data_IF_849521474394
#
_entry.id   IF_849521474394
#
_cell.length_a   1.000
_cell.length_b   1.000
_cell.length_c   1.000
_cell.angle_alpha   90.00
_cell.angle_beta   90.00
_cell.angle_gamma   90.00
#
_symmetry.space_group_name_H-M   'P 1'
#
loop_
_entity.id
_entity.type
_entity.pdbx_description
1 polymer ?
#
# COMPACT_ATOMS: atom_id res chain seq x y z
N UNK A 1 33.43 12.59 11.20
CA UNK A 1 34.89 11.81 11.77
C UNK A 1 35.17 12.73 13.09
N UNK A 2 34.76 13.64 13.47
CA UNK A 2 34.84 14.22 14.89
C UNK A 2 33.54 13.73 16.33
N UNK A 3 32.94 12.79 16.16
CA UNK A 3 31.62 12.50 16.77
C UNK A 3 32.68 10.86 17.34
N UNK A 4 33.11 10.01 16.30
CA UNK A 4 33.69 9.15 16.40
C UNK A 4 35.10 9.15 17.48
N UNK A 5 35.47 10.23 17.70
CA UNK A 5 37.04 10.78 18.56
C UNK A 5 36.44 11.31 19.78
N UNK A 6 35.39 11.59 20.19
CA UNK A 6 34.80 12.01 21.23
C UNK A 6 33.93 10.60 22.09
N UNK A 7 33.72 9.56 21.81
CA UNK A 7 33.13 8.66 22.10
C UNK A 7 33.21 7.42 21.70
N UNK A 8 33.97 6.33 22.97
CA UNK A 8 34.33 4.92 22.80
C UNK A 8 33.17 4.19 22.84
N UNK A 9 32.81 3.83 21.19
CA UNK A 9 31.85 2.99 21.26
C UNK A 9 32.06 1.76 22.11
N UNK A 10 33.25 1.14 22.47
CA UNK A 10 33.12 0.15 23.01
C UNK A 10 33.09 -0.05 24.80
N UNK A 11 32.52 1.40 24.99
CA UNK A 11 31.99 2.17 26.07
C UNK A 11 30.73 1.84 26.59
N UNK A 12 29.86 1.93 25.00
CA UNK A 12 27.99 2.08 24.64
C UNK A 12 27.67 1.06 25.43
N UNK A 13 27.00 0.48 26.49
CA UNK A 13 26.00 -0.51 26.12
C UNK A 13 25.00 -0.80 25.58
N UNK A 14 24.68 -2.44 25.23
CA UNK A 14 23.59 -2.75 23.96
C UNK A 14 22.49 -2.90 24.83
N UNK A 15 21.21 -1.77 23.96
CA UNK A 15 20.41 -1.77 24.64
C UNK A 15 19.44 -2.91 23.43
N UNK A 16 19.52 -4.10 23.89
CA UNK A 16 18.74 -5.25 23.18
C UNK A 16 17.24 -4.91 22.59
N UNK A 17 16.73 -3.69 23.50
CA UNK A 17 15.36 -3.42 23.44
C UNK A 17 14.97 -3.08 22.19
N UNK A 18 15.89 -2.86 21.15
CA UNK A 18 15.68 -2.07 20.31
C UNK A 18 15.76 -3.17 19.00
N UNK A 19 15.97 -4.34 19.38
CA UNK A 19 15.58 -5.68 18.43
C UNK A 19 14.30 -5.83 18.11
N UNK A 20 13.52 -5.48 19.23
CA UNK A 20 12.10 -5.90 19.04
C UNK A 20 11.73 -7.59 18.46
N UNK A 21 12.88 -8.19 19.12
CA UNK A 21 12.81 -9.92 18.96
C UNK A 21 11.57 -10.67 19.23
N UNK A 22 10.44 -10.00 19.59
CA UNK A 22 9.43 -10.32 20.58
C UNK A 22 8.63 -10.13 19.44
N UNK A 23 8.57 -9.28 18.64
CA UNK A 23 7.23 -8.65 17.82
C UNK A 23 7.69 -9.89 16.21
N UNK A 24 5.79 -10.22 16.02
CA UNK A 24 5.76 -10.96 15.16
C UNK A 24 5.60 -10.12 13.74
N UNK A 25 5.67 -10.54 12.79
CA UNK A 25 4.91 -10.39 11.53
C UNK A 25 2.87 -9.84 11.83
N UNK A 26 2.43 -10.21 12.49
CA UNK A 26 1.09 -9.68 13.02
C UNK A 26 1.30 -8.73 13.83
N UNK A 27 1.96 -8.13 14.88
CA UNK A 27 2.53 -7.47 15.70
C UNK A 27 3.05 -6.11 14.68
N UNK A 28 3.81 -6.52 13.52
CA UNK A 28 4.03 -4.96 13.09
C UNK A 28 2.94 -4.65 11.84
N UNK A 29 1.91 -5.40 12.10
CA UNK A 29 1.19 -5.01 10.91
C UNK A 29 -0.35 -4.58 11.37
N UNK A 30 -0.59 -4.30 12.78
CA UNK A 30 -2.13 -3.57 13.18
C UNK A 30 -2.51 -2.19 12.95
N UNK A 31 -3.10 -2.03 12.57
CA UNK A 31 -4.41 -0.79 12.05
C UNK A 31 -4.31 -1.14 10.69
N UNK A 32 -3.32 -0.01 10.08
CA UNK A 32 -3.59 -0.16 8.56
C UNK A 32 -1.75 -0.06 7.94
N UNK A 33 -1.39 -0.48 9.17
CA UNK A 33 0.15 -0.87 8.59
C UNK A 33 0.48 -2.09 7.90
N UNK A 34 -0.53 -3.27 7.74
CA UNK A 34 -0.83 -4.31 7.05
C UNK A 34 -1.48 -3.96 5.85
N UNK A 35 -2.20 -2.82 4.97
CA UNK A 35 -2.73 -3.10 3.98
C UNK A 35 -2.15 -3.18 2.87
N UNK A 36 -1.10 -2.78 2.74
CA UNK A 36 0.14 -2.66 1.56
C UNK A 36 1.35 -2.55 1.97
N UNK A 37 2.09 -3.93 1.08
CA UNK A 37 3.05 -4.00 1.25
C UNK A 37 4.28 -3.32 0.31
N UNK A 38 4.68 -2.36 1.29
CA UNK A 38 6.02 -1.68 0.46
C UNK A 38 7.64 -1.72 0.90
N UNK A 39 8.55 -1.61 -0.06
CA UNK A 39 9.90 -2.38 0.48
C UNK A 39 10.38 -1.32 1.46
N UNK A 40 11.60 -1.54 1.77
CA UNK A 40 12.01 -1.33 2.60
C UNK A 40 11.78 -0.38 3.93
N UNK A 41 10.24 -0.47 4.53
CA UNK A 41 9.63 -0.51 5.62
C UNK A 41 10.22 -1.01 6.80
N UNK A 42 10.33 0.44 8.00
CA UNK A 42 11.22 -0.12 9.25
C UNK A 42 9.21 -0.45 9.91
N UNK A 43 9.47 -1.31 11.14
CA UNK A 43 8.77 -1.78 12.07
C UNK A 43 7.77 -0.48 12.74
N UNK A 44 6.64 -0.30 13.00
CA UNK A 44 5.38 0.46 13.61
C UNK A 44 5.83 0.91 15.23
N UNK A 45 6.18 -0.20 15.62
CA UNK A 45 7.16 0.02 17.42
C UNK A 45 8.13 1.06 17.22
N UNK A 46 9.03 0.55 16.01
CA UNK A 46 10.25 1.36 16.17
C UNK A 46 10.13 3.16 16.37
N UNK A 47 8.84 3.86 15.23
CA UNK A 47 8.90 4.81 15.42
C UNK A 47 7.91 5.14 16.19
N UNK A 48 6.92 4.76 16.55
CA UNK A 48 5.97 4.61 18.15
C UNK A 48 7.13 5.01 19.33
N UNK A 49 8.15 4.07 19.53
CA UNK A 49 9.22 4.45 20.56
C UNK A 49 9.86 5.92 20.50
N UNK A 50 10.17 6.30 19.35
CA UNK A 50 11.25 7.46 18.89
C UNK A 50 9.84 8.13 19.14
N UNK A 51 8.89 8.05 18.33
CA UNK A 51 8.15 9.49 18.53
C UNK A 51 7.93 9.93 19.80
N UNK A 52 7.39 8.55 21.18
CA UNK A 52 7.12 9.02 22.81
C UNK A 52 7.96 9.17 23.13
N UNK A 53 9.70 9.01 23.43
CA UNK A 53 10.83 9.00 23.76
C UNK A 53 11.25 10.93 23.50
N UNK A 54 10.58 11.17 22.16
CA UNK A 54 11.07 12.21 21.69
C UNK A 54 10.40 13.88 21.43
N UNK A 55 8.91 13.25 21.72
CA UNK A 55 7.64 14.33 21.54
C UNK A 55 6.89 14.55 22.32
N UNK A 56 5.91 15.32 22.93
CA UNK A 56 4.87 15.14 23.39
C UNK A 56 3.42 15.39 22.78
N UNK A 57 2.62 14.92 23.60
CA UNK A 57 1.27 15.41 22.32
C UNK A 57 1.32 16.23 22.20
N UNK A 58 0.51 16.61 20.81
CA UNK A 58 0.06 17.70 19.99
C UNK A 58 1.67 18.24 19.52
N UNK A 59 2.78 17.13 19.69
CA UNK A 59 3.96 18.40 19.12
C UNK A 59 3.93 17.70 17.26
N UNK A 60 4.79 18.03 16.42
CA UNK A 60 4.82 18.18 14.66
C UNK A 60 6.01 16.69 14.88
N UNK A 61 5.39 15.67 14.17
CA UNK A 61 6.84 14.73 13.74
C UNK A 61 7.11 14.68 12.51
N UNK A 62 7.93 14.98 11.67
CA UNK A 62 8.66 15.26 10.52
C UNK A 62 9.48 14.21 10.08
N UNK A 63 8.92 13.48 8.38
CA UNK A 63 9.44 13.16 8.41
C UNK A 63 9.54 12.85 6.53
N UNK A 64 10.83 13.26 6.13
CA UNK A 64 11.10 13.65 4.42
C UNK A 64 11.07 12.62 3.57
N UNK A 65 11.02 11.66 4.31
CA UNK A 65 11.24 10.23 3.23
C UNK A 65 10.32 9.04 3.72
N UNK A 66 9.25 9.43 4.21
CA UNK A 66 7.77 8.81 4.74
C UNK A 66 7.70 7.54 4.32
N UNK A 67 8.14 6.86 3.02
CA UNK A 67 7.96 5.92 1.92
C UNK A 67 6.14 5.61 2.20
N UNK A 68 6.02 4.91 2.55
CA UNK A 68 4.17 3.94 3.12
C UNK A 68 3.59 5.15 4.68
N UNK A 69 4.19 5.83 4.86
CA UNK A 69 3.86 6.60 5.67
C UNK A 69 3.89 6.41 7.60
N UNK A 70 4.98 4.91 7.58
CA UNK A 70 4.68 4.47 9.03
C UNK A 70 5.00 5.56 10.02
N UNK A 71 5.98 6.25 9.73
CA UNK A 71 5.78 7.57 10.74
C UNK A 71 4.82 8.38 11.19
N UNK A 72 3.80 8.53 9.70
CA UNK A 72 3.00 9.68 9.82
C UNK A 72 1.61 9.28 10.20
N UNK A 73 1.59 7.47 10.05
CA UNK A 73 0.44 6.63 10.84
C UNK A 73 0.69 6.80 12.48
N UNK A 74 2.05 6.71 13.00
CA UNK A 74 2.50 6.32 14.48
C UNK A 74 2.36 7.62 15.03
N UNK A 75 2.36 8.92 14.42
CA UNK A 75 1.96 10.29 15.17
C UNK A 75 0.61 10.47 15.04
N UNK A 76 -0.40 10.09 14.55
CA UNK A 76 -1.77 10.03 14.05
C UNK A 76 -2.41 9.65 15.77
N UNK A 77 -1.95 8.19 15.93
CA UNK A 77 -2.26 6.96 16.91
C UNK A 77 -1.44 7.59 18.38
N UNK A 78 -0.39 8.02 18.00
CA UNK A 78 0.15 8.66 19.12
C UNK A 78 0.15 10.16 19.47
N UNK A 79 -1.54 10.49 19.50
CA UNK A 79 -1.66 12.08 19.11
C UNK A 79 -0.46 13.14 18.37
N UNK A 80 0.13 13.02 17.75
CA UNK A 80 1.10 13.97 17.10
C UNK A 80 0.28 14.37 15.93
N UNK A 81 1.02 15.96 15.71
CA UNK A 81 0.64 16.17 13.92
C UNK A 81 1.58 15.39 13.00
N UNK A 82 1.46 14.22 12.43
CA UNK A 82 2.01 13.62 11.33
C UNK A 82 2.27 14.61 10.37
N UNK A 83 3.35 14.69 9.31
CA UNK A 83 4.01 15.36 8.39
C UNK A 83 5.02 14.91 7.84
N UNK A 84 4.71 14.46 5.95
CA UNK A 84 5.78 13.50 5.79
C UNK A 84 5.82 14.05 4.01
N UNK A 85 6.84 13.54 3.60
CA UNK A 85 7.18 14.04 2.00
C UNK A 85 7.88 12.46 1.71
N UNK A 86 7.26 12.28 0.34
CA UNK A 86 8.14 11.30 -0.85
C UNK A 86 8.12 11.53 -2.04
N UNK A 87 8.90 11.77 -2.79
CA UNK A 87 9.16 11.58 -4.10
C UNK A 87 8.26 10.65 -5.27
N UNK A 88 8.25 9.69 -4.48
CA UNK A 88 7.14 8.64 -5.07
C UNK A 88 5.72 8.75 -4.66
N UNK A 89 5.09 9.26 -5.85
CA UNK A 89 3.47 9.42 -6.07
C UNK A 89 2.91 8.04 -5.24
N UNK A 90 3.07 6.64 -5.73
CA UNK A 90 1.99 5.94 -4.92
C UNK A 90 2.67 5.56 -3.28
N UNK A 91 3.80 6.13 -2.59
CA UNK A 91 4.16 6.13 -1.32
C UNK A 91 3.52 7.76 -1.15
N UNK A 92 3.21 8.10 -1.11
CA UNK A 92 1.89 9.07 -1.08
C UNK A 92 0.59 8.77 -1.35
N UNK A 93 0.17 8.36 -2.07
CA UNK A 93 -1.34 7.51 -2.41
C UNK A 93 -1.54 6.82 -0.76
N UNK A 94 -0.20 5.78 -0.46
CA UNK A 94 -0.68 4.55 0.34
C UNK A 94 -0.69 5.61 1.85
N UNK A 95 0.58 6.31 2.18
CA UNK A 95 0.06 7.58 3.46
C UNK A 95 -0.43 7.98 3.38
N UNK A 96 -1.66 8.53 2.14
CA UNK A 96 -2.69 9.26 2.65
C UNK A 96 -3.79 8.34 2.68
N UNK A 97 -4.13 7.29 2.58
CA UNK A 97 -5.23 6.41 2.14
C UNK A 97 -5.08 5.62 3.80
N UNK A 98 -3.65 5.51 4.49
CA UNK A 98 -3.32 4.77 5.74
C UNK A 98 -3.68 6.07 6.96
N UNK A 99 -3.95 7.17 6.68
CA UNK A 99 -3.93 8.53 7.37
C UNK A 99 -5.20 9.02 7.17
N UNK A 100 -5.97 8.66 6.57
CA UNK A 100 -7.70 9.46 6.01
C UNK A 100 -8.56 8.31 6.71
N UNK A 101 -9.36 8.97 7.88
CA UNK A 101 -10.25 8.01 8.06
C UNK A 101 -11.66 7.89 7.36
N UNK A 102 -11.82 6.74 6.96
CA UNK A 102 -12.94 6.63 6.60
C UNK A 102 -14.38 5.50 7.06
N UNK A 103 -15.44 6.24 7.19
CA UNK A 103 -16.61 5.20 7.85
C UNK A 103 -16.59 4.29 7.35
N UNK A 104 -16.21 3.25 8.09
CA UNK A 104 -16.65 1.83 8.25
C UNK A 104 -17.96 1.46 7.16
N UNK A 105 -18.87 1.70 7.82
CA UNK A 105 -20.08 1.45 7.09
C UNK A 105 -20.33 2.46 5.46
N UNK A 106 -19.45 3.47 4.77
CA UNK A 106 -19.57 3.61 3.73
C UNK A 106 -18.64 2.71 2.82
N UNK A 107 -17.72 2.21 3.25
CA UNK A 107 -16.49 1.48 2.99
C UNK A 107 -17.44 0.14 2.41
N UNK A 108 -17.92 0.01 3.78
CA UNK A 108 -18.27 -1.96 3.53
C UNK A 108 -20.01 -1.46 2.11
N UNK A 109 -20.46 -0.17 2.51
CA UNK A 109 -21.63 -0.60 1.01
C UNK A 109 -21.17 -0.30 -0.37
N UNK A 110 -19.64 0.60 -0.26
CA UNK A 110 -19.26 0.68 -1.92
C UNK A 110 -18.67 -1.19 -1.79
N UNK A 111 -18.14 -1.24 -1.24
CA UNK A 111 -17.65 -2.70 -1.37
C UNK A 111 -18.50 -3.69 -1.44
N UNK A 112 -19.60 -3.54 -1.13
CA UNK A 112 -20.61 -4.52 -1.87
C UNK A 112 -20.99 -4.27 -3.34
N UNK A 113 -21.55 -3.13 -3.62
CA UNK A 113 -21.59 -2.07 -4.70
C UNK A 113 -20.37 -2.68 -5.76
N UNK A 114 -19.83 -2.82 -5.39
CA UNK A 114 -18.14 -2.59 -6.46
C UNK A 114 -18.02 -4.55 -6.61
N UNK A 115 -18.25 -5.11 -5.65
CA UNK A 115 -18.12 -6.75 -5.64
C UNK A 115 -19.19 -7.01 -6.30
N UNK A 116 -20.69 -6.55 -6.39
CA UNK A 116 -21.76 -7.15 -7.13
C UNK A 116 -21.73 -6.44 -8.57
N UNK A 117 -21.13 -5.30 -9.02
CA UNK A 117 -21.03 -4.85 -10.17
C UNK A 117 -19.76 -5.71 -11.13
N UNK A 118 -18.85 -5.41 -10.18
CA UNK A 118 -18.00 -6.39 -11.00
C UNK A 118 -18.00 -8.02 -11.26
N UNK A 119 -18.57 -8.58 -10.23
CA UNK A 119 -19.11 -9.80 -10.68
C UNK A 119 -20.26 -9.95 -11.98
N UNK A 120 -20.86 -8.86 -12.12
CA UNK A 120 -21.86 -8.47 -13.54
C UNK A 120 -20.94 -8.55 -14.53
N UNK A 121 -19.95 -7.76 -14.71
CA UNK A 121 -19.01 -7.21 -15.40
C UNK A 121 -18.37 -8.02 -16.29
N UNK A 122 -18.35 -9.02 -15.29
CA UNK A 122 -17.25 -10.35 -15.70
C UNK A 122 -18.25 -11.66 -16.13
N UNK A 123 -19.27 -11.63 -15.86
CA UNK A 123 -20.31 -12.95 -16.23
C UNK A 123 -20.56 -13.00 -16.95
N UNK A 124 -21.41 -11.22 -17.49
CA UNK A 124 -22.53 -11.26 -18.27
C UNK A 124 -21.98 -10.32 -19.91
N UNK A 125 -21.16 -9.16 -19.34
CA UNK A 125 -20.97 -8.11 -19.91
C UNK A 125 -19.57 -7.91 -20.49
N UNK A 126 -18.69 -9.30 -20.35
CA UNK A 126 -17.34 -8.35 -20.18
C UNK A 126 -16.58 -7.67 -21.26
N UNK A 127 -16.95 -8.01 -22.11
CA UNK A 127 -16.85 -7.58 -23.93
C UNK A 127 -16.94 -5.90 -23.91
N UNK A 128 -18.16 -5.55 -23.84
CA UNK A 128 -18.82 -4.43 -23.66
C UNK A 128 -18.10 -3.29 -22.34
N UNK A 129 -17.91 -3.84 -21.11
CA UNK A 129 -17.13 -3.42 -20.49
C UNK A 129 -15.61 -2.88 -20.24
N UNK A 130 -14.91 -4.37 -21.24
CA UNK A 130 -13.68 -3.84 -21.74
C UNK A 130 -13.23 -3.11 -23.04
N UNK A 131 -14.18 -2.89 -23.69
CA UNK A 131 -14.17 -1.76 -24.90
C UNK A 131 -14.08 -0.63 -24.17
N UNK A 132 -15.30 -0.61 -23.02
CA UNK A 132 -14.88 0.97 -22.34
C UNK A 132 -13.93 1.20 -21.68
N UNK A 133 -13.35 0.21 -20.85
CA UNK A 133 -11.87 0.39 -20.42
C UNK A 133 -10.73 0.78 -20.66
N UNK A 134 -10.39 0.02 -22.15
CA UNK A 134 -9.84 0.28 -22.92
C UNK A 134 -9.65 1.85 -23.31
N UNK A 135 -10.47 2.21 -23.07
CA UNK A 135 -10.49 3.69 -23.52
C UNK A 135 -10.25 4.30 -22.22
N UNK A 136 -9.98 3.86 -21.24
CA UNK A 136 -9.40 5.20 -19.54
C UNK A 136 -8.18 4.58 -19.11
N UNK A 137 -8.22 3.44 -19.53
CA UNK A 137 -6.65 2.79 -19.36
C UNK A 137 -5.48 3.69 -20.55
N UNK A 138 -4.35 4.48 -19.67
CA UNK A 138 -2.67 4.48 -21.07
C UNK A 138 -2.32 3.68 -21.53
N UNK A 139 -2.39 4.46 -23.09
CA UNK A 139 -1.93 3.44 -23.81
C UNK A 139 -0.23 3.68 -23.38
N UNK A 140 0.51 2.52 -22.80
CA UNK A 140 2.05 2.37 -22.48
C UNK A 140 2.34 1.43 -23.02
N UNK A 141 3.76 1.15 -23.59
CA UNK A 141 4.40 -0.19 -23.89
C UNK A 141 4.93 -0.66 -22.13
N UNK A 142 5.05 0.08 -21.70
CA UNK A 142 5.47 -0.98 -20.04
C UNK A 142 4.70 -1.26 -19.47
N UNK A 143 3.35 -0.84 -19.48
CA UNK A 143 2.26 -1.90 -18.93
C UNK A 143 2.05 -3.14 -20.04
N UNK A 144 2.19 -3.38 -21.27
CA UNK A 144 2.31 -4.73 -21.87
C UNK A 144 3.71 -5.37 -21.82
N UNK A 145 4.74 -4.91 -21.05
CA UNK A 145 6.22 -5.34 -21.05
C UNK A 145 5.87 -6.17 -19.96
N UNK A 146 4.86 -5.59 -18.85
CA UNK A 146 4.61 -6.46 -17.25
C UNK A 146 3.27 -7.88 -17.42
N UNK A 147 2.73 -6.67 -17.88
CA UNK A 147 1.28 -7.73 -17.72
C UNK A 147 0.88 -8.82 -19.15
N UNK A 148 0.36 -10.03 -19.19
CA UNK A 148 0.29 -10.72 -20.21
C UNK A 148 -1.12 -10.06 -20.47
N UNK A 149 -1.76 -10.19 -22.07
CA UNK A 149 -2.91 -9.78 -22.42
C UNK A 149 -4.35 -9.93 -21.77
N UNK A 150 -4.52 -11.02 -21.29
CA UNK A 150 -5.63 -11.45 -20.31
C UNK A 150 -5.45 -11.00 -19.15
N UNK A 151 -4.66 -10.76 -18.47
CA UNK A 151 -4.29 -9.84 -17.05
C UNK A 151 -4.68 -8.54 -17.08
N UNK A 152 -4.09 -7.92 -18.27
CA UNK A 152 -4.02 -6.27 -18.81
C UNK A 152 -5.66 -6.27 -18.87
N UNK A 153 -6.24 -6.93 -19.77
CA UNK A 153 -7.40 -6.69 -19.98
C UNK A 153 -8.36 -6.77 -18.58
N UNK A 154 -8.36 -7.81 -18.03
CA UNK A 154 -8.93 -7.85 -16.61
C UNK A 154 -9.25 -6.84 -15.79
N UNK A 155 -7.66 -6.44 -15.55
CA UNK A 155 -7.07 -5.05 -14.52
C UNK A 155 -7.88 -4.14 -15.10
N UNK A 156 -8.24 -4.12 -16.33
CA UNK A 156 -8.37 -2.83 -17.14
C UNK A 156 -10.08 -2.64 -16.83
N UNK A 157 -11.13 -3.40 -16.94
CA UNK A 157 -12.26 -3.29 -16.19
C UNK A 157 -12.39 -2.90 -14.86
N UNK A 158 -11.19 -3.48 -14.00
CA UNK A 158 -11.54 -3.15 -12.53
C UNK A 158 -10.96 -1.89 -12.41
N UNK A 159 -10.23 -1.26 -13.01
CA UNK A 159 -9.37 0.26 -12.76
C UNK A 159 -10.38 1.02 -13.44
N UNK A 160 -11.13 0.47 -14.20
CA UNK A 160 -12.38 1.15 -15.23
C UNK A 160 -13.54 1.26 -13.91
N UNK A 161 -13.89 0.58 -13.07
CA UNK A 161 -14.77 0.34 -12.13
C UNK A 161 -14.22 1.62 -10.83
N UNK A 162 -13.12 0.72 -10.41
CA UNK A 162 -12.65 2.34 -9.30
C UNK A 162 -12.41 3.49 -9.77
N UNK A 163 -12.54 3.79 -11.10
CA UNK A 163 -12.70 5.59 -11.58
C UNK A 163 -14.14 5.90 -11.10
N UNK A 164 -14.98 5.50 -11.31
CA UNK A 164 -16.28 5.26 -11.24
C UNK A 164 -16.89 5.91 -10.00
N UNK A 165 -16.11 5.30 -9.17
CA UNK A 165 -16.77 5.58 -7.22
C UNK A 165 -16.68 7.14 -7.19
N UNK A 166 -17.76 7.62 -6.58
CA UNK A 166 -17.54 9.00 -6.46
C UNK A 166 -16.82 10.09 -5.04
N UNK A 167 -17.04 8.66 -3.93
CA UNK A 167 -16.36 8.98 -2.85
C UNK A 167 -14.94 9.24 -3.11
N UNK A 168 -13.25 10.25 -3.05
CA UNK A 168 -12.24 10.05 -3.52
C UNK A 168 -11.71 8.99 -2.43
N UNK A 169 -11.92 9.34 -1.44
CA UNK A 169 -11.05 8.73 -0.06
C UNK A 169 -11.55 6.96 -0.14
N UNK A 170 -13.01 6.53 -0.85
CA UNK A 170 -13.43 5.49 -0.81
C UNK A 170 -12.46 4.64 -2.31
N UNK A 171 -12.81 5.62 -3.45
CA UNK A 171 -11.91 5.33 -4.65
C UNK A 171 -9.89 5.39 -4.09
N UNK A 172 -9.52 6.12 -3.45
CA UNK A 172 -8.04 5.56 -3.36
C UNK A 172 -7.55 4.55 -2.24
N UNK A 173 -8.80 4.25 -1.71
CA UNK A 173 -8.74 2.98 -0.69
C UNK A 173 -8.18 1.19 -1.40
N UNK A 174 -9.44 1.63 -2.97
CA UNK A 174 -9.76 0.72 -3.74
C UNK A 174 -8.49 0.62 -4.84
N UNK A 175 -8.19 1.90 -5.26
CA UNK A 175 -6.75 1.76 -6.04
C UNK A 175 -5.89 1.29 -5.30
N UNK A 176 -5.25 1.30 -3.99
CA UNK A 176 -3.99 0.73 -3.04
C UNK A 176 -4.35 -0.75 -2.70
N UNK A 177 -5.79 -1.16 -2.70
CA UNK A 177 -5.89 -2.35 -2.88
C UNK A 177 -5.82 -3.11 -4.61
N UNK A 178 -5.76 -2.46 -5.34
CA UNK A 178 -5.65 -2.54 -6.58
C UNK A 178 -4.19 -2.77 -6.97
N UNK A 179 -3.28 -1.65 -6.62
CA UNK A 179 -1.91 -1.21 -6.51
C UNK A 179 -1.30 -2.59 -6.17
N UNK A 180 -1.83 -2.74 -4.93
CA UNK A 180 -1.47 -4.06 -4.21
C UNK A 180 -1.28 -5.49 -4.88
N UNK A 181 -2.13 -5.40 -5.29
CA UNK A 181 -2.37 -7.01 -6.36
C UNK A 181 -1.26 -6.95 -7.73
N UNK A 182 -1.10 -5.78 -8.31
CA UNK A 182 -0.48 -5.25 -9.44
C UNK A 182 0.85 -6.47 -9.79
N UNK A 183 1.67 -6.29 -8.79
CA UNK A 183 2.54 -7.43 -8.83
C UNK A 183 2.56 -8.45 -8.71
N UNK A 184 1.22 -9.30 -8.05
CA UNK A 184 1.09 -10.78 -8.86
C UNK A 184 0.05 -10.99 -9.80
N UNK A 185 -0.26 -10.53 -10.17
CA UNK A 185 -1.02 -10.17 -11.36
C UNK A 185 -0.31 -10.05 -12.98
N UNK A 186 1.29 -9.53 -12.21
CA UNK A 186 2.44 -9.47 -13.55
C UNK A 186 3.34 -10.25 -13.98
N UNK A 187 4.39 -10.20 -14.63
CA UNK A 187 5.04 -11.49 -15.20
C UNK A 187 6.36 -11.05 -14.13
N UNK A 188 6.43 -10.01 -13.08
CA UNK A 188 6.93 -9.64 -12.16
C UNK A 188 7.56 -10.96 -11.43
N UNK A 189 8.67 -11.38 -10.98
CA UNK A 189 9.21 -12.65 -10.00
C UNK A 189 8.69 -11.47 -8.65
N UNK A 190 8.03 -12.56 -7.77
CA UNK A 190 7.30 -12.15 -6.37
C UNK A 190 8.12 -11.80 -5.65
N UNK A 191 9.40 -12.47 -5.23
CA UNK A 191 10.39 -12.68 -4.60
C UNK A 191 11.39 -11.42 -4.37
N UNK A 192 11.86 -10.93 -5.51
CA UNK A 192 12.64 -9.76 -5.99
C UNK A 192 11.80 -8.59 -5.74
N UNK A 193 12.63 -7.48 -5.05
CA UNK A 193 12.36 -6.13 -5.01
C UNK A 193 12.62 -5.20 -6.31
N UNK A 194 13.67 -5.81 -7.15
CA UNK A 194 14.46 -5.70 -8.72
C UNK A 194 13.46 -6.01 -9.11
N UNK A 195 13.23 -5.21 -10.90
CA UNK A 195 12.10 -5.59 -11.61
C UNK A 195 12.73 -6.35 -12.99
N UNK A 196 12.62 -7.84 -12.00
CA UNK A 196 12.61 -9.23 -13.32
C UNK A 196 11.99 -9.68 -13.56
N UNK A 197 11.79 -10.18 -14.83
CA UNK A 197 10.39 -10.82 -15.30
C UNK A 197 10.82 -12.45 -15.12
N UNK A 198 9.93 -12.83 -14.97
CA UNK A 198 9.38 -14.35 -14.42
C UNK A 198 8.92 -15.21 -15.66
N UNK A 199 8.64 -15.49 -16.85
CA UNK A 199 8.04 -15.77 -17.47
C UNK A 199 7.17 -17.01 -17.22
N UNK A 200 7.44 -17.92 -16.44
CA UNK A 200 7.04 -19.13 -15.46
C UNK A 200 5.92 -19.12 -14.32
N UNK A 201 5.96 -17.69 -14.30
CA UNK A 201 4.60 -17.47 -12.95
C UNK A 201 4.16 -17.83 -13.17
N UNK A 202 3.38 -18.25 -11.95
CA UNK A 202 1.79 -18.58 -12.33
C UNK A 202 1.15 -17.67 -12.25
N UNK A 203 0.11 -17.43 -13.16
CA UNK A 203 -1.43 -16.54 -13.66
C UNK A 203 -2.03 -17.02 -12.23
N UNK A 204 -2.51 -15.27 -11.76
CA UNK A 204 -3.71 -15.34 -10.67
C UNK A 204 -4.93 -14.47 -11.36
N UNK A 205 -6.08 -15.05 -11.09
CA UNK A 205 -7.26 -14.41 -11.42
C UNK A 205 -7.28 -13.23 -10.46
N UNK A 206 -7.10 -12.04 -11.66
CA UNK A 206 -7.50 -10.18 -10.79
C UNK A 206 -8.25 -9.98 -10.08
N UNK A 207 -9.75 -10.16 -10.65
CA UNK A 207 -10.76 -10.28 -9.86
C UNK A 207 -10.97 -10.58 -8.54
N UNK A 208 -10.52 -11.71 -8.44
CA UNK A 208 -10.50 -12.78 -7.14
C UNK A 208 -9.38 -11.95 -5.95
N UNK A 209 -8.41 -11.67 -6.56
CA UNK A 209 -7.14 -11.42 -5.96
C UNK A 209 -7.62 -9.97 -5.47
N UNK A 210 -7.97 -9.07 -6.12
CA UNK A 210 -8.51 -7.74 -5.81
C UNK A 210 -9.86 -7.17 -4.99
N UNK A 211 -10.95 -8.49 -4.63
CA UNK A 211 -11.72 -8.54 -3.92
C UNK A 211 -11.28 -9.01 -2.56
N UNK A 212 -10.50 -9.91 -2.55
CA UNK A 212 -9.55 -10.68 -1.08
C UNK A 212 -8.91 -9.35 -0.70
N UNK A 213 -8.05 -8.73 -1.16
CA UNK A 213 -7.48 -7.51 -1.07
C UNK A 213 -8.36 -6.35 -0.81
N UNK A 214 -9.22 -6.43 -1.41
CA UNK A 214 -9.96 -5.17 -0.60
C UNK A 214 -11.11 -5.64 0.53
N UNK A 215 -11.22 -6.50 1.03
CA UNK A 215 -11.68 -7.32 2.28
C UNK A 215 -11.14 -7.19 3.26
N UNK A 216 -9.49 -6.81 3.22
CA UNK A 216 -8.97 -6.47 4.49
C UNK A 216 -8.33 -5.66 4.99
#
# INVERSE_FOLDING_TARGET
MLLLKKTKLTKIPIDYTWSFADKTIKDTSYITHGFYTYPAKFIPQLAKRLIKENSKEGDIVIDPFMGSGTTVVEALVNKRIGIGTDINEIAHLIAKVKTTPIKTAELLQEFSTIELDLQNRFNGQYNFFLNKSLKVVPKNERIDYWFLPQQREKLSVIFARILEIKNNNIKDFFFIAFAQILKSCSIWLQKSVKPTRDQSKKVYEPLTLFLNQSKK
#
